data_IF_304175649111
#
_entry.id   IF_304175649111
#
_cell.length_a   1.000
_cell.length_b   1.000
_cell.length_c   1.000
_cell.angle_alpha   90.00
_cell.angle_beta   90.00
_cell.angle_gamma   90.00
#
_symmetry.space_group_name_H-M   'P 1'
#
loop_
_entity.id
_entity.type
_entity.pdbx_description
1 polymer ?
#
# COMPACT_ATOMS: atom_id res chain seq x y z
N UNK A 1 -7.78 27.40 -59.70
CA UNK A 1 -6.61 26.22 -59.40
C UNK A 1 -5.53 26.25 -58.76
N UNK A 2 -5.43 26.18 -57.31
CA UNK A 2 -4.66 24.55 -57.56
C UNK A 2 -3.38 25.35 -56.53
N UNK A 3 -3.12 26.08 -54.96
CA UNK A 3 -1.91 26.00 -54.22
C UNK A 3 -1.86 24.75 -53.76
N UNK A 4 -0.93 23.98 -54.14
CA UNK A 4 0.16 23.07 -53.39
C UNK A 4 0.96 23.65 -52.64
N UNK A 5 1.18 23.51 -50.81
CA UNK A 5 2.66 23.32 -50.17
C UNK A 5 2.80 22.57 -50.27
N UNK A 6 4.51 21.99 -50.70
CA UNK A 6 5.26 21.29 -49.69
C UNK A 6 5.44 19.95 -49.22
N UNK A 7 5.42 19.01 -49.80
CA UNK A 7 6.25 17.90 -49.67
C UNK A 7 7.46 18.39 -48.84
N UNK A 8 7.96 17.97 -48.01
CA UNK A 8 9.43 17.85 -47.61
C UNK A 8 9.10 16.65 -47.03
N UNK A 9 10.65 15.74 -47.65
CA UNK A 9 10.36 13.78 -46.96
C UNK A 9 11.55 13.95 -46.41
N UNK A 10 10.71 14.21 -44.91
CA UNK A 10 11.60 13.87 -43.87
C UNK A 10 11.56 11.90 -43.29
N UNK A 11 12.98 11.01 -44.48
CA UNK A 11 13.03 9.86 -44.02
C UNK A 11 13.43 9.65 -43.08
N UNK A 12 12.96 9.19 -41.82
CA UNK A 12 13.49 8.71 -40.41
C UNK A 12 13.56 7.21 -40.92
N UNK A 13 14.93 6.75 -41.30
CA UNK A 13 15.42 4.93 -41.41
C UNK A 13 14.66 4.32 -40.42
N UNK A 14 13.80 3.37 -40.72
CA UNK A 14 13.60 2.42 -40.26
C UNK A 14 14.97 1.90 -40.05
N UNK A 15 14.84 1.34 -38.22
CA UNK A 15 16.39 0.18 -37.82
C UNK A 15 15.62 -0.78 -38.02
N UNK A 16 15.97 -1.15 -38.51
CA UNK A 16 15.71 -2.62 -38.61
C UNK A 16 15.21 -3.81 -37.30
N UNK A 17 13.97 -4.38 -37.89
CA UNK A 17 13.75 -5.36 -36.73
C UNK A 17 14.80 -6.15 -35.93
N UNK A 18 14.48 -6.12 -34.69
CA UNK A 18 14.87 -7.10 -34.06
C UNK A 18 13.55 -7.60 -33.24
N UNK A 19 13.37 -8.92 -33.57
CA UNK A 19 12.27 -9.70 -32.96
C UNK A 19 12.06 -10.31 -31.36
N UNK A 20 11.79 -8.78 -30.82
CA UNK A 20 11.50 -8.68 -29.35
C UNK A 20 9.71 -8.72 -29.36
N UNK A 21 9.14 -9.89 -29.41
CA UNK A 21 7.57 -9.95 -28.98
C UNK A 21 7.52 -9.51 -27.69
N UNK A 22 6.79 -8.11 -27.72
CA UNK A 22 6.47 -7.17 -27.35
C UNK A 22 4.85 -7.88 -26.53
N UNK A 23 5.34 -8.42 -25.32
CA UNK A 23 4.28 -9.19 -24.38
C UNK A 23 2.71 -7.67 -24.45
N UNK A 24 1.90 -8.34 -25.48
CA UNK A 24 0.04 -7.59 -25.08
C UNK A 24 -0.25 -7.77 -23.80
N UNK A 25 -0.56 -6.85 -23.19
CA UNK A 25 -1.43 -6.54 -21.78
C UNK A 25 -3.04 -6.95 -21.59
N UNK A 26 -3.25 -7.75 -20.84
CA UNK A 26 -4.57 -7.89 -20.43
C UNK A 26 -5.38 -6.87 -20.03
N UNK A 27 -6.52 -6.62 -19.94
CA UNK A 27 -7.47 -5.49 -19.93
C UNK A 27 -8.49 -5.97 -18.76
N UNK A 28 -9.13 -4.73 -18.06
CA UNK A 28 -10.38 -4.74 -17.54
C UNK A 28 -11.05 -3.39 -18.22
N UNK A 29 -11.80 -4.15 -19.18
CA UNK A 29 -13.26 -3.16 -20.03
C UNK A 29 -14.44 -2.74 -19.05
N UNK A 30 -14.32 -1.82 -18.75
CA UNK A 30 -15.53 -1.45 -17.63
C UNK A 30 -16.45 -0.07 -18.30
N UNK A 31 -17.41 -0.59 -18.01
CA UNK A 31 -18.55 0.58 -18.26
C UNK A 31 -18.52 1.56 -17.02
N UNK A 32 -19.31 2.43 -17.40
CA UNK A 32 -18.66 4.30 -16.94
C UNK A 32 -19.79 4.25 -16.07
N UNK A 33 -21.23 4.60 -16.17
CA UNK A 33 -22.36 4.55 -15.59
C UNK A 33 -22.96 3.18 -15.20
N UNK A 34 -22.94 3.58 -13.20
CA UNK A 34 -23.96 2.17 -13.02
C UNK A 34 -22.32 1.21 -11.93
N UNK A 35 -21.48 1.56 -13.02
CA UNK A 35 -20.21 0.85 -12.49
C UNK A 35 -19.15 1.42 -11.84
N UNK A 36 -18.58 2.43 -12.74
CA UNK A 36 -17.16 3.49 -11.96
C UNK A 36 -18.44 4.49 -11.04
N UNK A 37 -19.10 4.85 -12.08
CA UNK A 37 -19.66 6.15 -11.38
C UNK A 37 -21.05 5.77 -11.09
N UNK A 38 -21.97 6.76 -10.61
CA UNK A 38 -23.09 6.28 -10.80
C UNK A 38 -24.00 6.91 -11.21
N UNK A 39 -24.83 5.78 -11.82
CA UNK A 39 -26.34 5.68 -12.77
C UNK A 39 -27.30 6.17 -11.98
N UNK A 40 -27.83 7.26 -12.51
CA UNK A 40 -29.55 7.56 -12.04
C UNK A 40 -30.33 7.32 -13.25
N UNK A 41 -31.51 5.97 -12.34
CA UNK A 41 -32.50 5.75 -13.68
C UNK A 41 -33.16 7.29 -14.09
N UNK A 42 -33.57 7.55 -15.56
CA UNK A 42 -34.19 8.46 -16.38
C UNK A 42 -33.24 9.51 -16.24
N UNK A 43 -32.14 9.76 -15.54
CA UNK A 43 -31.41 10.79 -15.94
C UNK A 43 -29.85 10.89 -16.18
N UNK A 44 -30.13 11.82 -17.48
CA UNK A 44 -28.70 11.42 -18.17
C UNK A 44 -27.70 12.58 -17.51
N UNK A 45 -26.40 12.18 -17.40
CA UNK A 45 -25.54 13.03 -16.82
C UNK A 45 -24.60 13.68 -18.13
N UNK A 46 -25.20 15.15 -17.81
CA UNK A 46 -24.87 15.90 -19.33
C UNK A 46 -23.94 17.42 -18.62
N UNK A 47 -23.39 17.13 -16.96
CA UNK A 47 -22.43 18.35 -16.91
C UNK A 47 -21.51 17.65 -16.00
N UNK A 48 -20.37 17.96 -16.00
CA UNK A 48 -18.83 17.61 -15.03
C UNK A 48 -19.06 17.46 -13.39
N UNK A 49 -20.15 18.49 -13.17
CA UNK A 49 -20.66 18.73 -11.26
C UNK A 49 -21.09 17.21 -11.39
N UNK A 50 -22.00 16.69 -11.93
CA UNK A 50 -22.70 15.82 -11.73
C UNK A 50 -21.71 14.15 -11.28
N UNK A 51 -20.50 13.91 -12.03
CA UNK A 51 -19.59 13.02 -11.69
C UNK A 51 -19.78 12.86 -10.43
N UNK A 52 -20.48 11.64 -9.78
CA UNK A 52 -20.19 11.20 -8.72
C UNK A 52 -19.69 9.70 -8.88
N UNK A 53 -18.30 9.62 -8.39
CA UNK A 53 -17.44 7.90 -8.29
C UNK A 53 -18.47 7.58 -6.95
N UNK A 54 -18.39 5.82 -7.46
CA UNK A 54 -18.99 4.91 -6.19
C UNK A 54 -17.95 4.99 -5.06
N UNK A 55 -17.85 5.03 -4.05
CA UNK A 55 -17.27 4.80 -2.87
C UNK A 55 -16.15 3.79 -2.90
N UNK A 56 -16.36 2.63 -3.86
CA UNK A 56 -15.67 1.20 -3.60
C UNK A 56 -15.20 1.39 -5.25
N UNK A 57 -15.33 2.12 -5.75
CA UNK A 57 -14.69 2.03 -7.06
C UNK A 57 -13.31 2.40 -7.33
N UNK A 58 -12.35 3.29 -6.53
CA UNK A 58 -11.16 3.78 -6.65
C UNK A 58 -10.44 2.51 -5.95
N UNK A 59 -10.93 1.75 -4.95
CA UNK A 59 -10.50 0.66 -4.80
C UNK A 59 -10.00 -0.66 -5.73
N UNK A 60 -11.26 -0.56 -5.97
CA UNK A 60 -11.22 -1.94 -6.82
C UNK A 60 -10.37 -1.33 -8.09
N UNK A 61 -10.02 -0.03 -8.76
CA UNK A 61 -9.49 -0.03 -9.87
C UNK A 61 -8.01 -0.39 -9.56
N UNK A 62 -7.70 0.21 -8.21
CA UNK A 62 -6.15 0.05 -7.53
C UNK A 62 -5.69 -1.20 -7.60
N UNK A 63 -7.25 -1.99 -7.13
CA UNK A 63 -6.14 -3.56 -6.85
C UNK A 63 -5.96 -4.31 -8.58
N UNK A 64 -7.24 -3.94 -9.32
CA UNK A 64 -6.90 -4.81 -10.59
C UNK A 64 -5.74 -4.23 -11.40
N UNK A 65 -5.11 -2.69 -11.52
CA UNK A 65 -3.84 -1.75 -11.38
C UNK A 65 -2.79 -2.43 -11.52
N UNK A 66 -2.90 -3.35 -9.80
CA UNK A 66 -1.46 -4.03 -9.13
C UNK A 66 -1.44 -5.50 -9.68
N UNK A 67 -2.94 -5.85 -9.96
CA UNK A 67 -3.06 -7.06 -10.64
C UNK A 67 -2.36 -6.85 -12.45
N UNK A 68 -1.89 -6.08 -12.77
CA UNK A 68 -1.05 -6.06 -14.18
C UNK A 68 -2.00 -5.94 -15.13
N UNK A 69 -3.39 -5.28 -15.13
CA UNK A 69 -4.42 -5.22 -16.05
C UNK A 69 -4.34 -3.76 -16.51
N UNK A 70 -4.47 -3.44 -18.17
CA UNK A 70 -4.68 -2.05 -18.71
C UNK A 70 -6.43 -1.70 -17.85
N UNK A 71 -6.77 -0.77 -17.85
CA UNK A 71 -8.17 -0.33 -17.61
C UNK A 71 -8.46 0.73 -18.40
N UNK A 72 -9.65 -0.07 -19.19
CA UNK A 72 -10.02 0.34 -20.39
C UNK A 72 -11.97 1.15 -19.71
N UNK A 73 -12.07 2.49 -20.18
CA UNK A 73 -13.71 2.51 -19.89
C UNK A 73 -14.01 2.36 -21.19
N UNK A 74 -15.07 1.86 -21.31
CA UNK A 74 -15.97 1.52 -22.30
C UNK A 74 -17.27 2.01 -22.36
N UNK A 75 -18.51 2.80 -23.08
CA UNK A 75 -19.84 2.90 -22.27
C UNK A 75 -20.86 3.87 -23.47
N UNK A 76 -21.49 3.54 -23.52
CA UNK A 76 -22.56 3.96 -24.68
C UNK A 76 -22.80 5.51 -24.09
N UNK A 77 -22.89 6.13 -25.07
CA UNK A 77 -22.97 7.85 -24.92
C UNK A 77 -24.42 8.31 -25.32
N UNK A 78 -25.25 7.67 -25.92
CA UNK A 78 -26.19 8.40 -26.35
C UNK A 78 -27.19 9.44 -26.42
N UNK A 79 -26.54 9.98 -25.12
CA UNK A 79 -26.72 11.60 -24.88
C UNK A 79 -26.04 12.61 -26.09
N UNK A 80 -25.06 11.92 -26.58
CA UNK A 80 -24.99 12.65 -27.67
C UNK A 80 -25.39 12.53 -28.96
N UNK A 81 -25.93 11.51 -29.48
CA UNK A 81 -26.73 11.36 -30.30
C UNK A 81 -27.96 11.85 -30.14
N UNK A 82 -28.70 11.87 -29.23
CA UNK A 82 -29.98 12.51 -28.63
C UNK A 82 -29.83 13.78 -28.22
N UNK A 83 -29.00 14.93 -28.79
CA UNK A 83 -28.89 16.14 -28.70
C UNK A 83 -28.77 16.52 -26.95
N UNK A 84 -28.29 15.96 -26.24
CA UNK A 84 -28.16 16.52 -24.36
C UNK A 84 -27.30 17.27 -24.30
N UNK A 85 -25.74 16.89 -25.16
CA UNK A 85 -24.45 17.45 -24.90
C UNK A 85 -23.69 16.93 -26.02
N UNK A 86 -22.66 17.73 -26.30
CA UNK A 86 -21.68 17.24 -27.50
C UNK A 86 -20.33 17.06 -26.89
N UNK A 87 -19.69 16.29 -27.61
CA UNK A 87 -18.41 15.69 -27.81
C UNK A 87 -16.98 16.39 -26.72
N UNK A 88 -17.67 17.68 -26.92
CA UNK A 88 -16.58 18.50 -25.92
C UNK A 88 -17.39 18.11 -24.08
N UNK A 89 -18.60 18.34 -23.95
CA UNK A 89 -19.15 18.50 -22.90
C UNK A 89 -18.78 16.74 -22.18
N UNK A 90 -18.71 15.33 -23.25
CA UNK A 90 -18.20 14.44 -22.85
C UNK A 90 -16.72 14.50 -22.19
N UNK A 91 -16.16 15.36 -23.32
CA UNK A 91 -14.24 15.09 -22.80
C UNK A 91 -14.37 16.12 -21.42
N UNK A 92 -15.19 17.19 -21.06
CA UNK A 92 -14.94 17.80 -19.86
C UNK A 92 -15.26 16.96 -18.36
N UNK A 93 -16.76 16.29 -18.97
CA UNK A 93 -17.09 15.11 -17.98
C UNK A 93 -15.96 13.73 -17.53
N UNK A 94 -15.36 13.06 -19.18
CA UNK A 94 -14.17 12.77 -18.76
C UNK A 94 -13.04 12.86 -17.83
N UNK A 95 -13.03 14.50 -18.21
CA UNK A 95 -11.80 15.20 -17.34
C UNK A 95 -11.80 15.42 -15.74
N UNK A 96 -13.32 15.51 -15.51
CA UNK A 96 -13.79 15.56 -14.24
C UNK A 96 -13.71 14.32 -13.25
N UNK A 97 -13.57 12.98 -14.34
CA UNK A 97 -13.95 11.49 -13.50
C UNK A 97 -12.70 11.29 -13.15
N UNK A 98 -11.67 11.53 -14.26
CA UNK A 98 -9.94 11.37 -14.17
C UNK A 98 -9.61 12.10 -12.83
N UNK A 99 -10.04 13.67 -12.58
CA UNK A 99 -9.56 14.44 -11.75
C UNK A 99 -9.75 13.63 -10.30
N UNK A 100 -11.55 13.40 -9.78
CA UNK A 100 -11.71 12.06 -8.68
C UNK A 100 -11.15 10.94 -8.26
N UNK A 101 -11.03 10.35 -9.66
CA UNK A 101 -9.99 9.41 -9.38
C UNK A 101 -8.81 9.60 -8.87
N UNK A 102 -7.77 10.44 -9.33
CA UNK A 102 -6.79 10.59 -8.95
C UNK A 102 -6.24 11.13 -7.69
N UNK A 103 -7.42 11.97 -7.43
CA UNK A 103 -7.48 12.53 -5.83
C UNK A 103 -7.36 11.17 -5.03
N UNK A 104 -7.83 10.07 -5.48
CA UNK A 104 -8.06 8.80 -4.88
C UNK A 104 -7.12 7.39 -4.97
N UNK A 105 -6.01 8.29 -5.77
CA UNK A 105 -4.81 7.20 -6.00
C UNK A 105 -5.03 6.31 -7.07
N UNK A 106 -6.47 6.27 -7.77
CA UNK A 106 -6.93 5.76 -8.69
C UNK A 106 -6.71 6.30 -10.42
N UNK A 107 -6.52 5.22 -11.61
CA UNK A 107 -6.50 5.76 -12.73
C UNK A 107 -7.04 5.08 -13.94
N UNK A 108 -7.77 5.13 -14.71
CA UNK A 108 -7.71 4.57 -16.01
C UNK A 108 -7.15 4.76 -17.08
N UNK A 109 -6.65 3.95 -17.93
CA UNK A 109 -5.82 4.00 -19.34
C UNK A 109 -6.35 5.05 -20.55
N UNK A 110 -7.30 4.52 -20.44
CA UNK A 110 -8.38 5.27 -21.99
C UNK A 110 -9.75 4.89 -21.69
N UNK A 111 -10.72 6.15 -22.79
CA UNK A 111 -11.44 6.00 -22.73
C UNK A 111 -12.13 5.61 -24.00
N UNK A 112 -12.97 4.47 -24.63
CA UNK A 112 -13.88 4.37 -25.52
C UNK A 112 -15.42 4.81 -25.27
N UNK A 113 -16.26 5.07 -25.94
CA UNK A 113 -17.35 5.18 -26.13
C UNK A 113 -18.13 5.34 -27.60
N UNK A 114 -19.38 5.07 -27.73
CA UNK A 114 -20.24 5.22 -28.60
C UNK A 114 -21.40 6.83 -28.53
N UNK A 115 -21.13 7.37 -29.70
CA UNK A 115 -21.88 8.85 -29.46
C UNK A 115 -23.46 8.18 -30.19
N UNK A 116 -23.74 7.16 -30.41
CA UNK A 116 -24.93 6.94 -31.66
C UNK A 116 -26.12 6.75 -30.77
N UNK A 117 -27.19 7.08 -31.50
CA UNK A 117 -28.64 6.81 -30.92
C UNK A 117 -29.07 4.48 -31.01
N UNK A 118 -29.78 4.08 -29.90
CA UNK A 118 -30.10 2.76 -29.82
C UNK A 118 -30.22 2.48 -31.43
N UNK A 119 -31.15 3.10 -32.22
CA UNK A 119 -32.04 3.09 -33.41
C UNK A 119 -30.13 3.07 -34.96
N UNK A 120 -29.60 3.99 -34.78
CA UNK A 120 -28.30 4.51 -36.06
C UNK A 120 -27.83 2.84 -36.29
N UNK A 121 -28.27 1.62 -36.16
CA UNK A 121 -27.42 0.57 -36.37
C UNK A 121 -25.83 0.24 -36.30
N UNK A 122 -25.02 0.92 -35.32
CA UNK A 122 -23.65 1.48 -35.22
C UNK A 122 -23.19 0.12 -35.19
N UNK A 123 -22.04 0.30 -35.34
CA UNK A 123 -21.25 -1.12 -34.71
C UNK A 123 -20.23 -1.48 -33.77
N UNK A 124 -20.49 -0.04 -32.83
CA UNK A 124 -20.07 0.57 -31.76
C UNK A 124 -20.77 0.62 -30.60
N UNK A 125 -21.78 0.66 -30.09
CA UNK A 125 -23.01 0.67 -29.65
C UNK A 125 -22.77 -0.47 -28.95
N UNK A 126 -22.22 -0.85 -27.60
CA UNK A 126 -22.82 -1.92 -26.59
C UNK A 126 -24.46 -3.25 -26.96
N UNK A 127 -24.56 -4.31 -27.69
CA UNK A 127 -23.01 -4.87 -27.21
C UNK A 127 -22.30 -5.66 -28.17
N UNK A 128 -22.51 -4.22 -29.27
CA UNK A 128 -21.47 -4.35 -30.68
C UNK A 128 -19.53 -4.48 -30.08
N UNK A 129 -19.07 -4.96 -31.17
CA UNK A 129 -18.03 -5.37 -30.42
C UNK A 129 -16.66 -4.42 -30.36
N UNK A 130 -16.39 -3.30 -31.63
CA UNK A 130 -15.71 -2.65 -31.94
C UNK A 130 -15.08 -1.74 -31.29
N UNK A 131 -15.81 -1.28 -30.25
CA UNK A 131 -15.12 -0.48 -28.94
C UNK A 131 -14.04 -1.31 -28.23
N UNK A 132 -14.05 -2.65 -28.17
CA UNK A 132 -13.21 -3.18 -27.51
C UNK A 132 -12.45 -3.62 -28.46
N UNK A 133 -12.55 -3.68 -29.56
CA UNK A 133 -11.64 -4.10 -30.65
C UNK A 133 -10.26 -3.27 -31.03
N UNK A 134 -11.15 -2.10 -30.93
CA UNK A 134 -10.20 -0.86 -31.28
C UNK A 134 -9.30 -0.78 -30.04
N UNK A 135 -9.90 -0.73 -28.60
CA UNK A 135 -9.23 -0.55 -27.94
C UNK A 135 -7.94 -1.84 -27.53
N UNK A 136 -8.23 -2.63 -28.22
CA UNK A 136 -7.03 -4.04 -28.44
C UNK A 136 -6.45 -3.37 -29.72
N UNK A 137 -6.79 -3.22 -30.88
CA UNK A 137 -5.58 -2.75 -31.82
C UNK A 137 -4.66 -1.07 -31.28
N UNK A 138 -4.67 -0.34 -30.55
CA UNK A 138 -4.57 1.05 -30.35
C UNK A 138 -3.64 1.13 -29.28
N UNK A 139 -4.27 0.37 -28.16
CA UNK A 139 -3.42 0.07 -26.91
C UNK A 139 -2.35 -1.44 -27.07
N UNK A 140 -2.74 -2.15 -27.93
CA UNK A 140 -1.77 -3.11 -27.83
C UNK A 140 -2.07 -4.20 -26.81
N UNK A 141 -3.46 -4.42 -26.56
CA UNK A 141 -4.03 -5.54 -25.53
C UNK A 141 -3.79 -7.18 -26.02
N UNK A 142 -4.38 -7.65 -24.97
CA UNK A 142 -4.82 -9.24 -25.07
C UNK A 142 -6.09 -9.12 -24.90
N UNK A 143 -7.43 -10.24 -25.63
CA UNK A 143 -8.19 -10.13 -25.13
C UNK A 143 -8.36 -11.85 -24.01
N UNK A 144 -7.04 -12.89 -24.19
CA UNK A 144 -6.57 -13.64 -23.69
C UNK A 144 -6.14 -13.09 -22.21
N UNK A 145 -7.30 -13.22 -21.21
CA UNK A 145 -6.87 -12.89 -19.45
C UNK A 145 -7.82 -11.52 -19.07
N UNK A 146 -8.72 -11.09 -20.44
CA UNK A 146 -9.05 -9.83 -20.13
C UNK A 146 -11.01 -10.23 -19.75
N UNK A 147 -10.92 -9.24 -18.25
CA UNK A 147 -12.46 -9.37 -18.13
C UNK A 147 -13.14 -7.81 -19.17
N UNK A 148 -14.66 -8.28 -18.70
CA UNK A 148 -15.27 -6.86 -18.24
C UNK A 148 -16.61 -6.97 -18.08
N UNK A 149 -16.49 -5.40 -17.31
CA UNK A 149 -17.38 -5.31 -15.65
C UNK A 149 -18.09 -4.02 -16.39
N UNK A 150 -19.77 -4.47 -16.40
CA UNK A 150 -20.52 -3.58 -16.52
C UNK A 150 -21.73 -3.87 -15.40
N UNK A 151 -22.78 -3.13 -15.36
CA UNK A 151 -24.33 -3.30 -15.03
C UNK A 151 -25.19 -3.37 -15.75
N UNK A 152 -25.60 -4.14 -16.88
CA UNK A 152 -26.17 -3.95 -17.79
C UNK A 152 -26.22 -5.04 -18.87
N UNK A 153 -27.46 -6.08 -19.12
CA UNK A 153 -27.11 -7.24 -19.86
C UNK A 153 -26.23 -6.66 -20.82
N UNK A 154 -26.26 -5.87 -22.36
CA UNK A 154 -25.39 -5.11 -23.08
C UNK A 154 -24.29 -5.31 -22.73
N UNK A 155 -23.44 -5.18 -21.51
CA UNK A 155 -22.22 -5.52 -21.04
C UNK A 155 -21.86 -6.67 -21.04
N UNK A 156 -22.68 -7.70 -20.27
CA UNK A 156 -22.53 -9.04 -20.78
C UNK A 156 -22.29 -9.54 -21.65
N UNK A 157 -23.33 -8.90 -22.79
CA UNK A 157 -23.52 -9.79 -23.76
C UNK A 157 -22.47 -9.48 -25.01
N UNK A 158 -21.78 -7.97 -24.56
CA UNK A 158 -20.30 -7.78 -24.98
C UNK A 158 -19.33 -8.28 -25.07
N UNK A 159 -19.20 -8.81 -23.84
CA UNK A 159 -18.34 -9.97 -23.01
C UNK A 159 -18.04 -10.98 -24.08
N UNK A 160 -19.46 -11.76 -23.78
CA UNK A 160 -19.69 -12.98 -24.76
C UNK A 160 -19.07 -12.99 -25.94
N UNK A 161 -19.73 -11.49 -26.46
CA UNK A 161 -19.06 -11.83 -28.12
C UNK A 161 -17.77 -10.99 -28.45
N UNK A 162 -16.95 -10.80 -27.75
CA UNK A 162 -15.54 -11.04 -27.67
C UNK A 162 -14.71 -11.99 -27.08
N UNK A 163 -15.56 -13.07 -25.72
CA UNK A 163 -14.99 -13.83 -25.97
C UNK A 163 -14.02 -14.02 -24.65
N UNK A 164 -14.75 -13.04 -23.82
CA UNK A 164 -14.23 -12.62 -22.08
C UNK A 164 -15.14 -12.78 -21.15
N UNK A 165 -14.59 -13.32 -19.77
CA UNK A 165 -15.74 -13.11 -18.49
C UNK A 165 -16.14 -12.42 -18.46
N UNK A 166 -17.37 -11.82 -17.83
CA UNK A 166 -18.09 -10.62 -17.96
C UNK A 166 -18.86 -10.55 -16.27
N UNK A 167 -18.61 -10.07 -15.52
CA UNK A 167 -18.83 -9.51 -14.32
C UNK A 167 -19.44 -8.59 -14.30
N UNK A 168 -21.11 -8.70 -13.59
CA UNK A 168 -22.69 -8.12 -13.44
C UNK A 168 -22.16 -7.13 -11.55
N UNK A 169 -21.97 -5.91 -11.59
CA UNK A 169 -21.92 -5.58 -10.78
C UNK A 169 -23.58 -5.25 -9.90
N UNK A 170 -24.09 -5.09 -8.66
CA UNK A 170 -25.18 -4.86 -8.38
C UNK A 170 -25.23 -3.13 -8.18
N UNK A 171 -24.09 -2.80 -8.10
CA UNK A 171 -24.97 -1.01 -8.35
C UNK A 171 -25.26 -0.76 -9.83
N UNK A 172 -26.11 0.32 -9.86
CA UNK A 172 -26.37 1.12 -11.18
C UNK A 172 -27.84 0.35 -11.45
N UNK A 173 -27.96 -0.68 -12.44
CA UNK A 173 -29.04 -1.05 -13.28
C UNK A 173 -28.98 -2.79 -12.97
N UNK A 174 -27.81 -3.13 -12.31
CA UNK A 174 -27.56 -4.76 -12.17
C UNK A 174 -28.15 -4.93 -11.12
N UNK A 175 -29.13 -4.87 -10.15
CA UNK A 175 -30.35 -5.31 -9.03
C UNK A 175 -31.42 -5.57 -10.13
N UNK A 176 -31.72 -4.64 -10.87
CA UNK A 176 -33.02 -4.94 -11.92
C UNK A 176 -32.75 -5.70 -12.97
N UNK A 177 -31.48 -5.54 -13.60
CA UNK A 177 -31.16 -6.81 -14.46
C UNK A 177 -31.19 -8.46 -14.13
N UNK A 178 -30.66 -8.66 -12.59
CA UNK A 178 -30.91 -9.41 -12.15
C UNK A 178 -32.60 -10.13 -11.60
N UNK A 179 -33.37 -8.85 -11.14
CA UNK A 179 -34.63 -9.02 -11.06
C UNK A 179 -35.36 -9.49 -12.46
N UNK A 180 -35.42 -8.63 -13.39
CA UNK A 180 -35.49 -8.56 -14.92
C UNK A 180 -35.58 -10.25 -15.21
N UNK A 181 -34.20 -10.33 -15.22
CA UNK A 181 -33.66 -11.57 -16.32
C UNK A 181 -33.76 -12.73 -15.63
N UNK A 182 -34.04 -12.92 -14.72
CA UNK A 182 -33.49 -14.07 -13.31
C UNK A 182 -32.36 -14.92 -13.84
N UNK A 183 -32.81 -16.34 -14.09
CA UNK A 183 -31.56 -17.47 -14.45
C UNK A 183 -31.42 -17.05 -16.07
N UNK A 184 -31.98 -15.79 -17.20
CA UNK A 184 -31.37 -15.73 -18.34
C UNK A 184 -30.60 -15.15 -18.60
N UNK A 185 -29.99 -14.20 -17.55
CA UNK A 185 -28.91 -13.30 -17.26
C UNK A 185 -27.83 -13.78 -17.22
N UNK A 186 -26.79 -13.87 -18.12
CA UNK A 186 -25.72 -14.79 -18.58
C UNK A 186 -24.29 -13.91 -18.10
N UNK A 187 -24.30 -13.96 -16.70
CA UNK A 187 -23.30 -13.51 -15.81
C UNK A 187 -22.12 -14.49 -15.79
N UNK A 188 -20.71 -14.85 -15.74
CA UNK A 188 -19.72 -15.20 -15.11
C UNK A 188 -19.78 -14.93 -13.80
N UNK A 189 -19.93 -13.93 -13.30
CA UNK A 189 -19.80 -13.86 -11.30
C UNK A 189 -20.44 -12.77 -11.49
N UNK A 190 -21.27 -12.27 -10.24
CA UNK A 190 -22.22 -11.36 -9.60
C UNK A 190 -21.89 -11.07 -8.21
N UNK A 191 -20.89 -9.55 -8.45
CA UNK A 191 -20.66 -8.77 -7.29
C UNK A 191 -21.08 -7.61 -6.89
N UNK A 192 -20.87 -7.26 -5.08
CA UNK A 192 -21.95 -6.21 -4.60
C UNK A 192 -21.87 -4.71 -5.37
N UNK A 193 -19.93 -4.64 -5.84
CA UNK A 193 -19.71 -3.80 -6.42
C UNK A 193 -18.41 -3.79 -6.78
N UNK A 194 -17.56 -2.45 -7.66
CA UNK A 194 -16.28 -2.87 -8.63
C UNK A 194 -15.55 -3.22 -7.57
N UNK A 195 -15.32 -3.52 -6.25
CA UNK A 195 -14.01 -3.88 -5.62
C UNK A 195 -14.26 -5.50 -5.59
N UNK A 196 -15.71 -5.82 -5.00
CA UNK A 196 -16.22 -6.62 -5.08
C UNK A 196 -15.81 -7.42 -6.21
N UNK A 197 -15.74 -7.08 -7.53
CA UNK A 197 -15.25 -7.38 -8.59
C UNK A 197 -14.30 -7.93 -9.14
N UNK A 198 -13.45 -6.75 -8.64
CA UNK A 198 -11.56 -6.63 -8.42
C UNK A 198 -11.27 -7.88 -7.68
N UNK A 199 -11.85 -7.95 -6.73
CA UNK A 199 -11.17 -9.02 -5.85
C UNK A 199 -11.55 -10.49 -5.93
N UNK A 200 -12.86 -11.31 -7.29
CA UNK A 200 -12.79 -12.24 -8.00
C UNK A 200 -12.33 -12.34 -8.64
N UNK A 201 -12.10 -10.87 -9.72
CA UNK A 201 -10.91 -11.47 -10.87
C UNK A 201 -9.92 -11.59 -10.24
N UNK A 202 -9.09 -10.97 -9.48
CA UNK A 202 -7.94 -11.65 -8.76
C UNK A 202 -7.96 -12.78 -8.94
N UNK A 203 -8.95 -13.11 -7.69
CA UNK A 203 -8.79 -14.78 -7.41
C UNK A 203 -9.29 -15.70 -8.67
N UNK A 204 -9.56 -15.54 -9.54
CA UNK A 204 -9.72 -16.20 -11.07
C UNK A 204 -8.08 -16.12 -11.73
N UNK A 205 -7.17 -14.75 -12.01
CA UNK A 205 -6.56 -15.43 -12.36
C UNK A 205 -4.93 -15.78 -11.42
N UNK A 206 -5.20 -16.12 -10.65
CA UNK A 206 -4.19 -16.67 -10.09
C UNK A 206 -3.81 -18.09 -10.31
N UNK A 207 -4.10 -18.97 -11.25
CA UNK A 207 -3.25 -19.87 -11.84
C UNK A 207 -2.36 -19.37 -13.20
N UNK A 208 -2.80 -17.91 -13.66
CA UNK A 208 -1.69 -17.83 -15.13
C UNK A 208 -0.98 -16.58 -14.85
N UNK A 209 -0.98 -15.83 -13.76
CA UNK A 209 -0.15 -14.86 -13.80
C UNK A 209 1.24 -15.74 -13.17
N UNK A 210 1.22 -16.71 -12.09
CA UNK A 210 1.74 -17.56 -11.87
C UNK A 210 2.63 -18.35 -12.69
N UNK A 211 2.74 -18.16 -14.11
CA UNK A 211 3.53 -19.05 -15.27
C UNK A 211 4.23 -18.13 -15.89
N UNK A 212 3.74 -16.76 -15.98
CA UNK A 212 4.63 -15.16 -16.07
C UNK A 212 5.51 -14.80 -15.09
N UNK A 213 4.40 -15.18 -13.89
CA UNK A 213 5.62 -14.94 -12.50
C UNK A 213 6.65 -15.98 -12.68
N UNK A 214 6.41 -16.89 -13.13
CA UNK A 214 7.50 -18.48 -12.80
C UNK A 214 8.63 -18.32 -14.46
N UNK A 215 8.70 -17.56 -14.91
CA UNK A 215 9.68 -17.00 -15.85
C UNK A 215 10.70 -16.17 -15.32
N UNK A 216 9.94 -15.14 -14.89
CA UNK A 216 10.69 -13.85 -13.86
C UNK A 216 10.88 -14.60 -13.04
N UNK A 217 10.62 -15.68 -12.04
CA UNK A 217 10.49 -16.09 -11.07
C UNK A 217 11.51 -17.36 -10.76
N UNK A 218 12.14 -17.81 -12.22
CA UNK A 218 13.13 -18.55 -12.26
C UNK A 218 14.66 -17.82 -11.21
N UNK A 219 14.41 -16.55 -10.88
CA UNK A 219 15.98 -16.07 -9.78
C UNK A 219 14.77 -15.87 -7.90
N UNK A 220 13.58 -16.66 -8.10
CA UNK A 220 12.86 -16.36 -6.84
C UNK A 220 11.97 -17.09 -6.48
N UNK A 221 12.53 -18.21 -5.95
CA UNK A 221 11.04 -19.52 -5.32
C UNK A 221 10.51 -18.85 -3.92
N UNK A 222 9.90 -19.33 -3.64
CA UNK A 222 8.50 -18.90 -2.28
C UNK A 222 7.25 -18.39 -2.42
N UNK A 223 6.07 -19.09 -2.59
CA UNK A 223 5.27 -19.56 -1.61
C UNK A 223 4.61 -18.89 -0.48
N UNK A 224 3.63 -19.47 -0.74
CA UNK A 224 3.44 -18.75 0.83
C UNK A 224 3.43 -18.72 1.99
N UNK A 225 3.87 -17.92 3.08
CA UNK A 225 4.63 -17.98 3.63
C UNK A 225 4.12 -19.09 4.74
N UNK A 226 5.05 -19.74 5.28
CA UNK A 226 4.42 -21.10 6.44
C UNK A 226 3.48 -20.26 8.00
N UNK A 227 2.50 -21.70 8.36
CA UNK A 227 2.39 -20.54 9.54
C UNK A 227 3.31 -20.83 10.64
N UNK A 228 2.96 -19.77 11.51
CA UNK A 228 4.35 -19.34 12.02
C UNK A 228 3.44 -19.74 13.29
N UNK A 229 4.03 -21.34 14.15
CA UNK A 229 3.81 -21.76 15.30
C UNK A 229 5.41 -21.91 16.48
N UNK A 230 4.71 -21.28 17.62
CA UNK A 230 5.86 -21.20 18.52
C UNK A 230 6.33 -22.87 18.92
N UNK A 231 5.77 -24.01 18.18
CA UNK A 231 6.25 -25.50 17.94
C UNK A 231 7.03 -25.75 17.00
N UNK A 232 7.48 -25.11 16.19
CA UNK A 232 8.47 -24.54 14.77
C UNK A 232 9.52 -23.51 14.65
N UNK A 233 9.23 -22.98 15.76
CA UNK A 233 9.73 -21.22 15.46
C UNK A 233 10.71 -21.37 17.20
N UNK A 234 12.31 -21.43 17.47
CA UNK A 234 12.38 -20.89 18.55
C UNK A 234 13.17 -19.58 18.49
N UNK A 235 12.83 -19.14 17.35
CA UNK A 235 13.60 -17.80 17.79
C UNK A 235 12.94 -16.91 16.22
N UNK A 236 12.86 -16.11 16.20
CA UNK A 236 12.43 -15.08 15.07
C UNK A 236 13.61 -15.34 13.82
N UNK A 237 14.87 -15.42 14.17
CA UNK A 237 15.75 -15.62 13.34
C UNK A 237 15.81 -17.41 12.59
N UNK A 238 15.06 -18.19 12.84
CA UNK A 238 14.91 -19.17 12.49
C UNK A 238 13.86 -18.80 10.82
N UNK A 239 12.92 -17.66 10.97
CA UNK A 239 12.39 -17.49 9.61
C UNK A 239 13.26 -16.69 8.65
N UNK A 240 14.54 -16.43 9.06
CA UNK A 240 15.26 -15.40 8.13
C UNK A 240 16.07 -16.91 7.18
N UNK A 241 15.74 -16.18 6.36
CA UNK A 241 16.48 -17.51 5.00
C UNK A 241 17.68 -16.81 4.76
N UNK A 242 17.87 -15.82 4.60
CA UNK A 242 19.06 -14.42 4.36
C UNK A 242 18.69 -13.55 3.85
N UNK A 243 20.07 -12.60 3.27
CA UNK A 243 20.12 -11.28 3.14
C UNK A 243 18.88 -11.31 1.61
N UNK A 244 18.63 -10.07 1.05
CA UNK A 244 18.52 -9.99 -0.12
C UNK A 244 18.68 -8.50 -0.69
N UNK A 245 19.28 -8.42 -2.03
CA UNK A 245 20.02 -6.90 -2.49
C UNK A 245 19.04 -6.14 -2.43
N UNK A 246 18.88 -4.46 -2.64
CA UNK A 246 17.71 -3.37 -2.74
C UNK A 246 17.35 -3.77 -3.90
N UNK A 247 17.78 -4.48 -5.24
CA UNK A 247 17.32 -4.53 -6.19
C UNK A 247 15.91 -5.76 -6.25
N UNK A 248 15.80 -6.41 -4.85
CA UNK A 248 14.67 -7.06 -4.78
C UNK A 248 13.57 -6.76 -4.14
N UNK A 249 13.56 -5.01 -3.68
CA UNK A 249 12.52 -4.49 -3.64
C UNK A 249 11.79 -3.75 -4.75
N UNK A 250 10.63 -3.90 -4.29
CA UNK A 250 9.55 -3.20 -5.26
C UNK A 250 9.70 -1.71 -5.30
N UNK A 251 9.71 -1.19 -3.85
CA UNK A 251 9.86 0.38 -3.48
C UNK A 251 10.98 0.39 -2.20
N UNK A 252 12.27 0.49 -2.68
CA UNK A 252 13.27 1.00 -1.75
C UNK A 252 13.00 2.24 -1.37
N UNK A 253 12.84 2.63 -0.04
CA UNK A 253 13.16 3.88 1.42
C UNK A 253 14.31 4.19 0.62
N UNK A 254 14.35 5.81 0.87
CA UNK A 254 15.55 6.57 0.58
C UNK A 254 16.30 6.78 2.20
N UNK A 255 16.14 6.53 3.29
CA UNK A 255 16.52 6.10 4.80
C UNK A 255 17.66 5.13 4.42
N UNK A 256 17.39 3.87 3.66
CA UNK A 256 18.22 2.58 3.63
C UNK A 256 19.27 2.69 2.95
N UNK A 257 20.50 2.37 3.33
CA UNK A 257 21.02 1.50 4.45
C UNK A 257 21.21 2.91 5.65
N UNK A 258 20.61 2.51 7.03
CA UNK A 258 20.74 3.68 7.74
C UNK A 258 21.51 3.23 9.28
N UNK A 259 22.63 4.42 9.48
CA UNK A 259 22.75 3.93 10.86
C UNK A 259 22.44 5.79 11.48
N UNK A 260 22.45 5.09 12.30
CA UNK A 260 22.10 6.64 13.97
C UNK A 260 22.51 6.14 15.09
N UNK A 261 23.24 7.27 15.49
CA UNK A 261 24.22 6.81 16.98
C UNK A 261 23.91 8.14 17.24
N UNK A 262 23.72 7.48 18.90
CA UNK A 262 23.09 8.49 19.99
C UNK A 262 24.06 8.14 21.06
N UNK A 263 24.04 9.24 21.53
CA UNK A 263 24.92 9.82 23.14
C UNK A 263 23.19 10.00 24.41
N UNK A 264 23.18 9.04 25.12
CA UNK A 264 22.07 9.03 26.16
C UNK A 264 23.02 9.89 27.46
N UNK A 265 22.19 11.25 27.85
CA UNK A 265 22.37 11.97 28.53
C UNK A 265 21.39 11.63 30.07
N UNK A 266 21.89 12.01 31.39
CA UNK A 266 21.20 12.11 32.69
C UNK A 266 21.56 13.70 32.83
N UNK A 267 20.59 14.74 32.41
CA UNK A 267 21.03 15.91 32.58
C UNK A 267 22.42 16.35 31.74
N UNK A 268 23.23 16.70 32.16
CA UNK A 268 24.93 16.89 31.60
C UNK A 268 25.36 15.86 31.76
N UNK A 269 25.48 14.52 32.21
CA UNK A 269 26.33 13.24 32.46
C UNK A 269 26.09 12.22 31.39
N UNK A 270 26.79 12.03 30.94
CA UNK A 270 26.93 11.11 29.89
C UNK A 270 26.31 9.43 30.53
N UNK A 271 25.33 8.96 30.01
CA UNK A 271 25.21 7.26 30.67
C UNK A 271 25.38 6.29 30.12
N UNK A 272 25.95 6.66 28.46
CA UNK A 272 26.03 5.39 27.71
C UNK A 272 25.91 5.91 26.14
N UNK A 273 25.18 5.31 25.43
CA UNK A 273 25.00 5.45 24.23
C UNK A 273 23.80 3.95 23.60
N UNK A 274 23.48 4.53 22.55
CA UNK A 274 22.52 3.63 21.54
C UNK A 274 22.66 4.18 20.30
N UNK A 275 22.58 2.53 19.29
CA UNK A 275 22.99 2.79 17.97
C UNK A 275 21.21 2.36 17.54
N UNK A 276 20.77 2.81 16.42
CA UNK A 276 19.87 2.46 15.92
C UNK A 276 20.05 2.26 13.81
N UNK A 277 19.87 0.55 13.75
CA UNK A 277 20.70 0.36 11.99
C UNK A 277 19.64 -0.25 11.47
N UNK A 278 19.42 -0.20 10.41
CA UNK A 278 19.00 -1.09 9.41
C UNK A 278 20.13 -1.42 8.16
N UNK A 279 21.29 -2.33 8.42
CA UNK A 279 21.94 -2.20 7.35
C UNK A 279 21.69 -3.37 6.43
N UNK A 280 20.70 -4.38 6.59
CA UNK A 280 20.50 -5.38 5.17
C UNK A 280 18.54 -5.73 5.41
N UNK A 281 18.59 -6.07 3.87
CA UNK A 281 17.21 -6.60 3.56
C UNK A 281 17.18 -7.92 3.86
N UNK A 282 16.75 -8.60 4.82
CA UNK A 282 16.13 -9.99 4.81
C UNK A 282 14.65 -10.72 4.13
N UNK A 283 14.48 -11.83 3.73
CA UNK A 283 13.65 -13.25 3.32
C UNK A 283 13.75 -13.48 5.10
N UNK A 284 12.29 -12.76 5.25
CA UNK A 284 11.54 -12.96 6.62
C UNK A 284 10.19 -14.16 6.09
N UNK A 285 10.55 -14.97 6.31
CA UNK A 285 9.35 -16.08 6.09
C UNK A 285 9.09 -15.74 4.57
N UNK A 286 10.12 -15.96 3.91
CA UNK A 286 9.13 -15.54 2.76
C UNK A 286 9.15 -14.08 1.88
N UNK A 287 9.04 -12.89 2.48
CA UNK A 287 9.17 -11.85 2.40
C UNK A 287 10.05 -10.98 2.69
N UNK A 288 10.54 -10.01 1.74
CA UNK A 288 11.49 -8.95 1.85
C UNK A 288 10.82 -7.91 3.00
N UNK A 289 11.69 -8.12 4.26
CA UNK A 289 11.87 -7.08 5.71
C UNK A 289 12.83 -6.31 5.33
N UNK A 290 12.88 -5.28 5.47
CA UNK A 290 14.04 -4.11 6.71
C UNK A 290 14.33 -4.82 8.26
N UNK A 291 15.40 -5.03 8.42
CA UNK A 291 15.56 -5.97 9.79
C UNK A 291 16.70 -4.73 10.88
N UNK A 292 15.62 -4.01 11.01
CA UNK A 292 16.00 -2.87 12.54
C UNK A 292 16.67 -3.34 13.13
N UNK A 293 17.76 -3.15 13.93
CA UNK A 293 18.81 -3.27 14.98
C UNK A 293 19.00 -2.38 15.92
N UNK A 294 18.32 -2.30 17.72
CA UNK A 294 18.70 -0.95 17.91
C UNK A 294 19.54 -1.68 19.41
N UNK A 295 20.81 -1.20 19.68
CA UNK A 295 21.20 -1.84 20.85
C UNK A 295 21.34 -0.20 21.52
N UNK A 296 21.13 -0.60 22.66
CA UNK A 296 22.24 0.46 23.96
C UNK A 296 22.86 -0.38 24.85
N UNK A 297 24.08 -0.07 25.60
CA UNK A 297 24.98 0.53 26.88
C UNK A 297 25.39 1.69 27.41
N UNK A 298 25.14 1.04 28.97
CA UNK A 298 26.07 2.01 29.45
C UNK A 298 27.52 2.86 29.24
N UNK A 299 27.97 3.48 29.71
CA UNK A 299 29.05 3.86 29.60
C UNK A 299 29.79 4.90 30.64
N UNK A 300 31.17 4.86 31.01
CA UNK A 300 31.77 5.31 31.89
C UNK A 300 31.43 5.29 33.35
N UNK A 301 30.81 6.18 33.97
CA UNK A 301 31.08 5.97 35.32
C UNK A 301 29.34 5.17 35.59
N UNK A 302 28.63 5.31 34.74
CA UNK A 302 27.14 4.62 34.64
C UNK A 302 27.31 2.89 34.78
N UNK A 303 28.27 2.42 34.00
CA UNK A 303 28.76 1.53 33.50
C UNK A 303 28.59 0.33 34.90
N UNK A 304 29.26 1.58 35.72
CA UNK A 304 30.17 0.80 37.15
C UNK A 304 28.75 0.98 37.86
N UNK A 305 27.91 1.57 38.41
CA UNK A 305 26.89 1.49 39.24
C UNK A 305 25.13 1.53 38.56
N UNK A 306 25.04 0.93 37.48
CA UNK A 306 23.87 0.42 37.00
C UNK A 306 24.11 0.19 35.02
N UNK A 307 24.51 -1.26 34.88
CA UNK A 307 24.83 -1.97 33.57
C UNK A 307 23.86 -1.81 32.63
N UNK A 308 23.58 -1.13 31.47
CA UNK A 308 22.79 -1.33 30.56
C UNK A 308 23.09 -2.11 29.40
N UNK A 309 22.71 -3.30 28.96
CA UNK A 309 23.00 -4.24 27.41
C UNK A 309 22.14 -4.57 26.94
N UNK A 310 21.26 -3.63 26.30
CA UNK A 310 19.94 -3.97 25.76
C UNK A 310 20.20 -3.98 23.91
N UNK A 311 19.80 -4.86 23.45
CA UNK A 311 19.13 -5.10 22.03
C UNK A 311 17.80 -5.54 22.01
N UNK A 312 17.41 -4.42 21.04
CA UNK A 312 15.69 -4.13 20.59
C UNK A 312 15.86 -4.60 18.97
N UNK A 313 15.28 -5.67 18.12
CA UNK A 313 15.03 -5.54 16.73
C UNK A 313 13.80 -5.56 16.80
N UNK A 314 13.03 -5.64 15.17
CA UNK A 314 11.86 -5.48 14.68
C UNK A 314 12.43 -5.62 12.92
N UNK A 315 11.48 -6.61 12.42
CA UNK A 315 11.44 -6.70 10.87
C UNK A 315 10.19 -6.35 10.58
N UNK A 316 10.09 -5.17 9.55
CA UNK A 316 9.37 -4.54 8.86
C UNK A 316 9.32 -5.09 7.27
N UNK A 317 8.21 -5.40 7.24
CA UNK A 317 7.49 -5.71 5.74
C UNK A 317 8.17 -4.96 4.80
N UNK A 318 8.64 -4.89 3.98
CA UNK A 318 8.96 -3.81 2.82
C UNK A 318 8.34 -3.57 1.36
N UNK A 319 7.35 -4.33 1.43
CA UNK A 319 5.60 -4.07 0.55
C UNK A 319 5.00 -3.17 0.96
N UNK A 320 4.09 -3.45 2.30
CA UNK A 320 3.68 -2.74 3.20
C UNK A 320 3.78 -2.04 4.42
N UNK A 321 5.00 -1.76 5.19
CA UNK A 321 5.68 -1.77 6.41
C UNK A 321 4.95 -1.87 7.28
N UNK A 322 3.87 -2.88 7.58
CA UNK A 322 3.38 -4.09 8.92
C UNK A 322 4.46 -3.94 9.60
N UNK A 323 4.70 -4.38 10.96
CA UNK A 323 5.85 -5.10 11.54
C UNK A 323 5.03 -6.74 10.74
N UNK A 324 6.51 -7.45 10.87
CA UNK A 324 6.44 -9.10 11.12
C UNK A 324 6.53 -9.62 12.34
N UNK A 325 7.46 -8.59 13.23
CA UNK A 325 7.51 -9.25 14.43
C UNK A 325 8.55 -8.29 15.24
N UNK A 326 9.00 -8.47 16.57
CA UNK A 326 10.14 -8.31 16.94
C UNK A 326 10.35 -8.95 18.61
N UNK A 327 11.87 -8.94 19.04
CA UNK A 327 12.67 -9.13 19.81
C UNK A 327 13.35 -8.13 20.63
N UNK A 328 13.74 -8.49 21.84
CA UNK A 328 13.71 -7.72 22.93
C UNK A 328 14.63 -8.97 23.97
N UNK A 329 15.84 -8.40 24.02
CA UNK A 329 16.98 -9.43 24.71
C UNK A 329 17.62 -7.75 25.64
N UNK A 330 16.87 -7.85 26.84
CA UNK A 330 17.55 -6.43 27.81
C UNK A 330 17.89 -7.07 29.07
N UNK A 331 18.76 -6.37 29.58
CA UNK A 331 19.70 -6.31 30.84
C UNK A 331 20.35 -5.15 30.76
N UNK A 332 19.46 -4.69 32.42
CA UNK A 332 19.64 -3.73 32.95
C UNK A 332 19.93 -3.74 34.30
N UNK A 333 20.84 -3.77 34.63
CA UNK A 333 21.45 -4.13 36.52
C UNK A 333 20.99 -5.40 36.68
N UNK A 334 19.51 -5.27 37.69
CA UNK A 334 18.96 -6.47 38.41
C UNK A 334 17.87 -6.96 37.23
N UNK A 335 17.43 -6.15 36.24
CA UNK A 335 16.25 -5.94 35.32
C UNK A 335 17.07 -6.79 34.23
N UNK A 336 16.08 -8.07 33.73
CA UNK A 336 15.80 -8.72 32.24
C UNK A 336 14.61 -9.28 31.64
N UNK A 337 14.78 -9.28 30.39
CA UNK A 337 14.08 -9.29 29.26
C UNK A 337 14.54 -10.17 28.67
N UNK A 338 13.99 -11.44 27.59
CA UNK A 338 14.52 -12.16 26.74
C UNK A 338 12.97 -12.66 25.99
N UNK A 339 12.42 -11.88 25.11
CA UNK A 339 11.20 -12.26 24.44
C UNK A 339 11.20 -11.66 23.10
N UNK A 340 10.38 -12.44 22.14
CA UNK A 340 10.15 -12.09 20.53
C UNK A 340 8.58 -12.31 21.09
N UNK A 341 8.52 -11.55 19.71
CA UNK A 341 6.78 -11.76 19.47
C UNK A 341 6.58 -11.74 17.83
N UNK A 342 6.16 -12.82 17.58
CA UNK A 342 6.19 -13.03 15.89
C UNK A 342 4.09 -12.80 15.37
N UNK A 343 3.96 -11.77 14.15
CA UNK A 343 2.65 -12.06 13.75
C UNK A 343 2.16 -12.74 12.08
N UNK A 344 1.48 -13.80 12.63
CA UNK A 344 0.96 -14.44 11.68
C UNK A 344 -0.62 -13.74 10.97
N UNK A 345 0.05 -12.90 9.78
CA UNK A 345 -1.25 -12.32 9.75
C UNK A 345 -2.43 -13.53 8.95
N UNK A 346 -2.23 -14.09 8.48
CA UNK A 346 -2.58 -15.17 7.61
C UNK A 346 -4.01 -15.75 8.69
N UNK A 347 -3.02 -16.33 10.02
CA UNK A 347 -4.00 -16.90 10.93
C UNK A 347 -4.36 -15.96 12.06
N UNK A 348 -4.25 -14.45 11.63
CA UNK A 348 -4.90 -13.39 12.58
C UNK A 348 -4.65 -13.72 13.97
N UNK A 349 -3.12 -14.44 14.40
CA UNK A 349 -2.60 -14.18 15.41
C UNK A 349 -1.23 -13.91 15.83
N UNK A 350 -0.93 -13.09 16.70
CA UNK A 350 0.82 -13.13 17.39
C UNK A 350 1.05 -14.15 18.34
N UNK A 351 2.15 -14.78 18.14
CA UNK A 351 2.52 -15.96 19.18
C UNK A 351 4.59 -15.03 20.11
N UNK A 352 4.59 -15.78 20.49
CA UNK A 352 5.52 -15.37 21.61
C UNK A 352 6.43 -16.25 22.56
N UNK A 353 7.66 -15.96 22.53
CA UNK A 353 8.44 -16.34 23.50
C UNK A 353 8.80 -15.63 24.55
N UNK A 354 9.51 -16.11 25.98
CA UNK A 354 9.58 -15.39 26.87
C UNK A 354 10.54 -16.20 27.59
N UNK A 355 12.07 -15.75 27.54
CA UNK A 355 12.62 -16.60 28.93
C UNK A 355 12.84 -15.78 29.72
N UNK A 356 12.80 -16.60 31.21
CA UNK A 356 12.89 -15.62 32.44
C UNK A 356 14.62 -16.15 32.95
N UNK A 357 14.79 -15.29 34.01
CA UNK A 357 16.46 -15.43 34.25
C UNK A 357 16.96 -16.45 34.37
N UNK A 358 16.69 -17.99 34.68
CA UNK A 358 16.76 -19.27 34.98
C UNK A 358 17.02 -19.80 33.41
N UNK A 359 16.66 -19.15 32.75
CA UNK A 359 16.49 -19.77 31.18
C UNK A 359 15.17 -20.91 30.77
N UNK A 360 14.09 -20.87 31.74
CA UNK A 360 13.03 -21.27 31.51
C UNK A 360 12.13 -20.58 30.51
N UNK A 361 11.46 -21.08 29.30
CA UNK A 361 10.75 -20.71 28.40
C UNK A 361 9.21 -20.74 28.95
N UNK A 362 8.27 -19.52 27.89
CA UNK A 362 6.97 -19.39 28.81
C UNK A 362 6.88 -18.47 27.26
N UNK A 363 5.38 -19.76 26.71
CA UNK A 363 5.00 -19.06 25.26
C UNK A 363 3.69 -18.54 25.48
N UNK A 364 2.99 -17.57 24.32
CA UNK A 364 1.75 -16.28 24.43
C UNK A 364 1.60 -17.14 23.13
N UNK A 365 0.20 -16.56 23.27
CA UNK A 365 -0.54 -15.87 21.78
C UNK A 365 -1.54 -15.54 21.68
N UNK A 366 -2.46 -14.67 20.86
CA UNK A 366 -3.18 -13.48 20.97
C UNK A 366 -3.98 -13.39 19.60
N UNK A 367 -4.39 -12.37 19.54
CA UNK A 367 -5.36 -12.14 18.10
C UNK A 367 -4.61 -10.98 17.45
N UNK A 368 -4.36 -11.04 16.29
CA UNK A 368 -3.89 -9.77 15.42
C UNK A 368 -5.12 -9.37 14.63
N UNK A 369 -5.77 -8.40 14.81
CA UNK A 369 -7.18 -8.66 13.78
C UNK A 369 -6.89 -8.26 12.34
N UNK A 370 -5.48 -7.12 12.25
CA UNK A 370 -5.04 -6.18 11.10
C UNK A 370 -3.58 -5.99 11.27
N UNK A 371 -3.36 -5.16 10.38
CA UNK A 371 -1.76 -5.18 10.24
C UNK A 371 -1.50 -4.17 11.81
N UNK A 372 -0.20 -4.38 11.96
CA UNK A 372 0.13 -3.47 13.42
C UNK A 372 1.41 -3.08 13.38
N UNK A 373 1.92 -2.55 13.63
CA UNK A 373 3.23 -1.76 14.70
C UNK A 373 3.65 -2.24 15.65
N UNK A 374 5.08 -2.01 16.08
CA UNK A 374 5.82 -2.39 16.88
C UNK A 374 6.55 -1.05 17.17
N UNK A 375 7.07 -1.03 18.26
CA UNK A 375 7.50 0.45 19.10
C UNK A 375 8.86 0.73 18.10
N UNK A 376 9.50 -0.17 17.74
CA UNK A 376 10.62 0.37 16.97
C UNK A 376 9.95 0.71 15.51
N UNK A 377 9.12 -0.12 14.67
CA UNK A 377 8.72 0.00 13.39
C UNK A 377 7.83 1.10 13.41
N UNK A 378 7.04 1.66 14.44
CA UNK A 378 6.23 2.09 14.38
C UNK A 378 7.49 3.66 14.52
N UNK A 379 8.34 4.07 14.98
CA UNK A 379 8.99 5.33 14.17
C UNK A 379 9.86 5.38 13.02
N UNK A 380 9.81 3.92 12.01
CA UNK A 380 10.32 3.96 10.81
C UNK A 380 8.73 4.23 9.84
N UNK A 381 7.50 3.89 10.80
CA UNK A 381 6.15 3.73 9.73
C UNK A 381 5.92 5.20 9.72
N UNK A 382 6.12 6.08 10.53
CA UNK A 382 5.62 7.45 10.95
C UNK A 382 6.53 8.81 9.78
N UNK A 383 7.61 8.07 9.08
CA UNK A 383 8.49 8.80 8.54
C UNK A 383 7.97 9.01 7.07
N UNK A 384 7.11 7.91 6.42
CA UNK A 384 6.64 7.80 5.43
C UNK A 384 4.83 8.70 5.39
N UNK A 385 4.66 9.48 6.47
CA UNK A 385 3.67 10.61 7.11
C UNK A 385 4.15 11.92 6.82
N UNK A 386 3.06 12.34 6.00
CA UNK A 386 3.24 14.08 6.00
C UNK A 386 2.78 14.45 7.39
N UNK A 387 3.72 15.14 8.06
CA UNK A 387 3.61 15.98 9.65
C UNK A 387 3.42 17.35 9.88
N UNK A 388 1.90 17.51 9.57
CA UNK A 388 1.92 18.98 9.52
C UNK A 388 1.68 19.21 11.27
N UNK A 389 1.73 20.54 11.83
CA UNK A 389 1.63 20.88 13.45
C UNK A 389 -0.23 20.80 13.60
N UNK A 390 -0.34 19.98 14.74
CA UNK A 390 -1.76 19.88 15.14
C UNK A 390 -2.33 18.20 14.45
N UNK A 391 -1.41 17.39 13.42
CA UNK A 391 -1.60 16.67 13.53
C UNK A 391 -1.95 15.42 14.31
N UNK A 392 -2.88 14.51 14.49
CA UNK A 392 -2.86 13.37 14.75
C UNK A 392 -3.05 12.13 14.31
N UNK A 393 -1.50 11.39 14.49
CA UNK A 393 -1.43 9.90 13.82
C UNK A 393 -1.83 8.67 14.40
N UNK A 394 -2.64 8.08 14.02
CA UNK A 394 -3.63 7.06 14.73
C UNK A 394 -2.33 5.90 14.06
N UNK A 395 -1.38 4.85 14.98
CA UNK A 395 -0.56 3.53 14.72
C UNK A 395 -1.73 2.82 15.38
N UNK A 396 -1.52 1.58 14.94
CA UNK A 396 -2.13 0.45 15.77
C UNK A 396 -1.18 -0.38 16.12
N UNK A 397 -0.69 0.03 17.72
CA UNK A 397 0.25 -1.20 17.88
C UNK A 397 0.32 -2.56 18.74
N UNK A 398 1.10 -3.39 18.36
CA UNK A 398 0.59 -4.58 19.23
C UNK A 398 2.20 -4.67 19.97
N UNK A 399 2.02 -5.47 21.14
CA UNK A 399 3.19 -5.41 22.15
C UNK A 399 2.47 -6.92 22.73
N UNK A 400 1.91 -7.72 22.32
CA UNK A 400 1.14 -8.77 23.02
C UNK A 400 0.05 -8.34 23.45
N UNK A 401 -0.58 -7.04 23.06
CA UNK A 401 -2.16 -6.31 23.38
C UNK A 401 -2.34 -5.26 22.49
N UNK A 402 -2.95 -5.37 21.20
CA UNK A 402 -3.55 -4.20 20.77
C UNK A 402 -3.97 -2.86 21.13
N UNK A 403 -3.21 -1.86 21.01
CA UNK A 403 -3.81 -0.71 21.38
C UNK A 403 -3.50 0.36 20.19
N UNK A 404 -4.37 1.58 20.38
CA UNK A 404 -4.24 2.52 19.43
C UNK A 404 -3.36 3.71 19.97
N UNK A 405 -1.95 3.65 19.43
CA UNK A 405 -0.60 4.39 19.80
C UNK A 405 -1.20 5.84 18.83
N UNK A 406 -1.83 7.17 19.46
CA UNK A 406 -1.46 8.48 18.60
C UNK A 406 -0.44 9.18 19.01
N UNK A 407 -0.01 9.71 17.79
CA UNK A 407 1.39 10.80 17.33
C UNK A 407 0.49 11.88 17.92
N UNK A 408 1.19 13.01 18.47
CA UNK A 408 0.67 14.27 17.76
C UNK A 408 2.16 14.99 17.41
N UNK A 409 1.49 16.12 16.73
CA UNK A 409 2.50 16.88 15.80
C UNK A 409 2.32 17.89 16.95
N UNK A 410 3.44 18.50 17.72
CA UNK A 410 3.13 19.69 18.66
C UNK A 410 3.69 20.90 17.99
N UNK A 411 5.09 21.11 17.29
CA UNK A 411 5.66 22.05 16.54
C UNK A 411 6.73 21.58 16.02
N UNK A 412 6.99 22.69 15.46
CA UNK A 412 8.57 23.09 14.48
C UNK A 412 9.68 23.50 15.38
N UNK A 413 10.69 23.37 15.63
CA UNK A 413 12.16 23.92 15.78
C UNK A 413 13.22 23.99 15.78
N UNK A 414 14.03 24.57 16.56
CA UNK A 414 15.19 23.89 15.35
C UNK A 414 16.12 23.87 16.52
N UNK A 415 16.74 22.25 16.56
CA UNK A 415 17.07 21.37 17.30
C UNK A 415 19.11 21.45 17.36
N UNK A 416 20.09 22.15 18.40
CA UNK A 416 21.58 22.07 17.96
C UNK A 416 21.92 20.46 18.74
N UNK A 417 22.05 19.64 18.49
CA UNK A 417 23.00 18.15 18.97
C UNK A 417 24.16 17.97 18.34
N UNK A 418 24.89 17.17 18.53
CA UNK A 418 26.37 17.05 18.40
C UNK A 418 26.44 16.70 16.76
N UNK A 419 25.43 16.07 16.39
CA UNK A 419 25.66 16.22 14.37
C UNK A 419 25.14 16.92 14.00
N UNK A 420 24.92 18.37 14.79
CA UNK A 420 24.70 19.98 13.88
C UNK A 420 23.56 20.25 14.50
N UNK A 421 23.34 21.63 13.51
CA UNK A 421 21.75 22.36 13.57
C UNK A 421 20.96 21.84 13.17
N UNK A 422 19.35 21.12 13.03
CA UNK A 422 18.41 20.73 12.22
C UNK A 422 17.14 21.49 12.56
N UNK A 423 16.62 21.82 11.64
CA UNK A 423 14.88 21.97 11.76
C UNK A 423 14.50 20.89 12.13
N UNK A 424 13.29 20.66 12.88
CA UNK A 424 12.92 19.70 13.31
C UNK A 424 11.33 20.06 13.82
N UNK A 425 10.89 18.60 13.90
CA UNK A 425 9.48 18.37 14.15
C UNK A 425 9.22 17.66 15.79
N UNK A 426 8.75 18.48 16.27
CA UNK A 426 8.72 17.42 17.48
C UNK A 426 7.34 16.91 17.66
N UNK A 427 7.31 15.32 18.29
CA UNK A 427 6.22 14.46 17.80
C UNK A 427 5.88 14.22 19.12
N UNK A 428 5.03 13.90 20.10
CA UNK A 428 4.91 13.03 20.89
C UNK A 428 3.75 12.04 21.19
N UNK A 429 4.26 11.10 21.50
CA UNK A 429 3.04 9.52 21.97
C UNK A 429 2.32 9.82 22.83
N UNK A 430 0.85 9.31 22.49
CA UNK A 430 -0.39 9.04 23.71
C UNK A 430 -1.18 7.85 23.16
N UNK A 431 -1.64 7.38 24.50
CA UNK A 431 -2.00 6.04 24.23
C UNK A 431 -3.68 6.48 24.31
N UNK A 432 -4.54 6.07 23.38
CA UNK A 432 -6.15 6.14 23.92
C UNK A 432 -6.65 5.27 24.07
N UNK A 433 -7.51 5.39 25.20
CA UNK A 433 -8.69 4.21 25.71
C UNK A 433 -9.79 4.58 26.03
N UNK A 434 -10.70 4.19 25.30
CA UNK A 434 -12.20 5.03 25.72
C UNK A 434 -12.89 5.76 25.79
N UNK A 435 -12.16 6.88 24.32
CA UNK A 435 -12.53 8.47 24.04
C UNK A 435 -11.35 9.36 25.45
N UNK A 436 -10.98 8.44 26.22
CA UNK A 436 -9.87 9.50 27.11
C UNK A 436 -8.36 9.16 26.96
N UNK A 437 -7.65 10.18 26.84
CA UNK A 437 -5.86 10.14 26.27
C UNK A 437 -5.51 9.61 27.55
N UNK A 438 -4.95 8.82 27.62
CA UNK A 438 -4.26 8.30 28.74
C UNK A 438 -2.82 8.75 28.66
N UNK A 439 -1.99 8.75 29.66
CA UNK A 439 -0.94 9.22 29.42
C UNK A 439 -0.20 8.09 31.05
N UNK A 440 -0.12 6.80 29.96
CA UNK A 440 0.37 5.52 30.79
C UNK A 440 2.12 6.04 30.69
N UNK A 441 2.77 6.15 31.39
CA UNK A 441 4.21 6.73 31.95
C UNK A 441 4.75 7.70 31.35
N UNK A 442 5.77 8.02 31.58
CA UNK A 442 6.79 9.37 31.72
C UNK A 442 6.79 9.87 30.33
N UNK A 443 6.83 11.08 29.90
CA UNK A 443 6.47 12.13 28.86
C UNK A 443 7.57 11.72 28.10
N UNK A 444 7.34 11.32 27.04
CA UNK A 444 8.52 11.17 25.86
C UNK A 444 8.21 12.31 24.91
N UNK A 445 9.30 12.59 24.31
CA UNK A 445 9.25 13.76 23.22
C UNK A 445 10.32 13.09 22.13
N UNK A 446 9.70 12.73 21.10
CA UNK A 446 10.91 12.86 19.68
C UNK A 446 11.04 14.21 18.87
N UNK A 447 12.31 14.34 18.47
CA UNK A 447 12.50 15.38 17.46
C UNK A 447 12.80 14.78 16.49
N UNK A 448 11.76 15.15 15.28
CA UNK A 448 12.78 14.66 14.13
C UNK A 448 13.03 15.29 13.38
N UNK A 449 13.27 15.02 11.97
CA UNK A 449 13.74 16.03 11.08
C UNK A 449 12.83 16.78 10.24
N UNK A 450 12.59 17.92 9.78
CA UNK A 450 11.52 18.35 9.14
C UNK A 450 11.77 18.39 7.59
N UNK A 451 12.38 17.04 6.68
CA UNK A 451 12.39 16.68 5.76
C UNK A 451 11.62 15.62 5.55
N UNK A 452 11.88 15.26 4.42
CA UNK A 452 11.14 13.35 4.03
C UNK A 452 12.10 12.19 4.11
N UNK A 453 12.67 12.73 5.42
CA UNK A 453 13.72 11.65 6.35
C UNK A 453 12.98 11.07 7.14
N UNK A 454 12.36 12.24 7.98
CA UNK A 454 12.21 12.24 9.69
C UNK A 454 12.84 11.42 10.59
N UNK A 455 14.42 11.01 10.24
CA UNK A 455 14.89 10.40 11.23
C UNK A 455 14.95 11.09 12.22
N UNK A 456 14.97 10.13 13.57
CA UNK A 456 14.99 11.26 15.36
C UNK A 456 16.50 11.74 15.18
N UNK A 457 16.10 13.12 16.10
CA UNK A 457 17.58 13.52 16.07
C UNK A 457 17.50 13.67 17.31
N UNK A 458 16.77 13.86 18.44
CA UNK A 458 16.78 13.58 19.96
C UNK A 458 15.37 13.23 20.28
N UNK A 459 15.72 12.24 21.45
CA UNK A 459 14.46 11.74 22.37
C UNK A 459 15.18 12.68 23.58
N UNK A 460 13.89 12.47 24.34
CA UNK A 460 13.89 13.08 25.46
C UNK A 460 12.34 12.61 26.45
N UNK A 461 12.49 11.63 27.65
CA UNK A 461 12.62 11.30 28.72
C UNK A 461 12.22 11.48 29.80
N UNK A 462 11.45 12.25 30.75
CA UNK A 462 10.89 12.91 31.91
C UNK A 462 11.09 11.79 32.80
N UNK A 463 11.99 11.36 33.43
CA UNK A 463 12.41 10.77 35.05
C UNK A 463 11.67 11.30 36.43
N UNK A 464 11.34 10.40 36.98
CA UNK A 464 11.17 10.98 38.59
C UNK A 464 12.27 11.96 39.03
N UNK A 465 13.50 11.96 39.00
CA UNK A 465 14.59 12.26 39.55
C UNK A 465 15.53 13.47 37.82
N UNK A 466 14.45 13.92 36.80
CA UNK A 466 15.20 14.35 36.06
C UNK A 466 14.96 13.88 34.46
N UNK A 467 15.81 14.31 33.87
CA UNK A 467 15.28 13.70 31.86
C UNK A 467 16.53 13.03 31.69
N UNK A 468 16.42 11.74 30.53
CA UNK A 468 16.67 10.96 30.13
C UNK A 468 16.96 11.73 28.35
N UNK A 469 17.89 11.97 28.01
CA UNK A 469 17.71 12.83 26.75
C UNK A 469 18.80 11.78 25.76
N UNK A 470 18.36 11.28 24.61
CA UNK A 470 18.91 10.38 23.91
C UNK A 470 19.38 11.83 22.48
N UNK A 471 20.78 11.92 22.05
CA UNK A 471 20.87 12.92 21.34
C UNK A 471 22.00 12.58 20.05
N UNK A 472 21.52 12.89 18.49
CA UNK A 472 22.59 12.50 17.58
C UNK A 472 23.52 12.87 17.44
N UNK A 473 24.25 11.94 17.32
CA UNK A 473 25.81 11.89 17.54
C UNK A 473 26.48 12.45 16.20
N UNK A 474 26.28 12.08 15.26
CA UNK A 474 26.75 12.07 13.57
C UNK A 474 25.19 12.16 12.56
N UNK A 475 25.51 13.28 11.57
CA UNK A 475 24.40 12.71 10.52
C UNK A 475 24.65 11.05 9.60
N UNK A 476 23.34 10.85 9.41
CA UNK A 476 23.15 9.31 8.70
C UNK A 476 23.71 9.45 7.61
N UNK A 477 23.90 8.63 6.84
CA UNK A 477 24.57 8.44 5.74
C UNK A 477 23.71 8.51 4.30
#
# INVERSE_FOLDING_TARGET
MGIRPHGDAGRFRAVRDSPMTKRRSPAIFLDRDGTVIHDRPGFYLKRPEQVRVYRAAPAGLRLLRRAGYRLVLVSNQSGIGRGFFDRAGLARIHRRLRLKLREQGAGLDAFYFCPHHPDDGCSCRKPAPALVRRAVRELGLTLKGSFLVGDKQSDLELGRRVGIPSILVKTGHGRAQLSRYGRGLKADHVAKDLLAAARWIVRQTAPALLLAAAFAARGAAQGVPAPISTATVAAPFDLVRGTLPVSALARPVSWFPEKLDFEVKWGLISMGFSDMAVEEIVDFNGRPAYHVVSKAWSGGFADTFYKVRDQNESWIDAEDFRSLGYSKKLREGSFFRDEWVLYDYPAKAWVSKRLNKSGEASFGSGEVPGPVQDVLSSLYYIRGKTLQIGDEVVIDVNTMENWPFVLKVIKKETIKVPAGKFNTILVEPFMRKEGIFIQKGKRLRVWVTDDERHYPVMMKVEIIFGNITAVLLRKPN
#
